data_IF_077801416021
#
_entry.id   IF_077801416021
#
_cell.length_a   1.000
_cell.length_b   1.000
_cell.length_c   1.000
_cell.angle_alpha   90.00
_cell.angle_beta   90.00
_cell.angle_gamma   90.00
#
_symmetry.space_group_name_H-M   'P 1'
#
loop_
_entity.id
_entity.type
_entity.pdbx_description
1 polymer ?
#
# COMPACT_ATOMS: atom_id res chain seq x y z
N UNK A 1 -1.32 1.85 26.32
CA UNK A 1 -0.54 2.31 24.68
C UNK A 1 -1.18 3.27 24.74
N UNK A 2 -0.88 4.50 24.46
CA UNK A 2 -1.12 5.54 23.96
C UNK A 2 -2.19 5.62 22.94
N UNK A 3 -3.37 6.05 23.06
CA UNK A 3 -4.44 6.42 22.00
C UNK A 3 -4.57 6.87 21.29
N UNK A 4 -4.12 7.84 20.93
CA UNK A 4 -3.31 8.91 20.80
C UNK A 4 -1.97 8.59 19.43
N UNK A 5 -1.32 7.58 19.91
CA UNK A 5 -0.01 7.24 18.77
C UNK A 5 -0.54 6.80 17.44
N UNK A 6 0.27 7.97 16.28
CA UNK A 6 -0.02 6.99 15.38
C UNK A 6 1.48 6.19 14.83
N UNK A 7 0.95 5.41 13.46
CA UNK A 7 1.76 4.05 13.27
C UNK A 7 1.69 4.64 11.77
N UNK A 8 3.20 4.52 11.50
CA UNK A 8 3.23 5.08 10.03
C UNK A 8 4.27 3.65 8.85
N UNK A 9 3.40 3.09 8.24
CA UNK A 9 3.46 2.14 7.24
C UNK A 9 3.13 2.40 5.93
N UNK A 10 3.78 1.88 4.90
CA UNK A 10 3.24 1.98 3.48
C UNK A 10 1.70 1.02 3.15
N UNK A 11 0.88 1.76 2.43
CA UNK A 11 -0.57 0.95 2.17
C UNK A 11 -0.42 1.01 1.01
N UNK A 12 -0.46 -0.63 0.50
CA UNK A 12 -0.87 -0.30 -0.96
C UNK A 12 -2.50 -0.85 -1.00
N UNK A 13 -3.13 0.23 -1.77
CA UNK A 13 -4.28 -0.06 -2.43
C UNK A 13 -4.59 0.16 -3.86
N UNK A 14 -5.42 -0.29 -4.08
CA UNK A 14 -6.44 0.20 -6.07
C UNK A 14 -6.15 1.69 -5.43
N UNK A 15 -5.81 2.66 -6.38
CA UNK A 15 -5.53 3.87 -7.01
C UNK A 15 -4.07 4.15 -6.12
N UNK A 16 -3.40 3.73 -5.65
CA UNK A 16 -2.56 4.69 -4.66
C UNK A 16 -1.42 4.51 -5.95
N UNK A 17 -0.78 5.83 -5.65
CA UNK A 17 0.82 5.82 -6.38
C UNK A 17 1.98 5.57 -5.98
N UNK A 18 2.54 4.78 -6.83
CA UNK A 18 3.92 4.79 -6.22
C UNK A 18 5.31 4.71 -6.95
N UNK A 19 6.62 5.25 -6.46
CA UNK A 19 7.86 4.74 -7.56
C UNK A 19 7.77 3.53 -7.77
N UNK A 20 8.27 3.60 -9.16
CA UNK A 20 9.16 2.02 -9.44
C UNK A 20 9.68 2.76 -10.71
N UNK A 21 11.00 2.14 -10.90
CA UNK A 21 11.96 2.55 -12.14
C UNK A 21 12.08 3.95 -12.21
N UNK A 22 11.68 5.17 -11.63
CA UNK A 22 12.17 6.53 -11.90
C UNK A 22 10.56 7.15 -12.01
N UNK A 23 9.74 6.14 -12.56
CA UNK A 23 8.41 6.49 -12.95
C UNK A 23 7.25 6.46 -11.87
N UNK A 24 6.43 8.14 -12.06
CA UNK A 24 5.49 7.22 -10.88
C UNK A 24 4.14 6.03 -11.92
N UNK A 25 3.62 5.18 -10.90
CA UNK A 25 2.88 4.10 -11.51
C UNK A 25 1.68 4.24 -10.52
N UNK A 26 0.57 3.41 -10.93
CA UNK A 26 -0.89 3.59 -10.35
C UNK A 26 -0.79 1.81 -9.82
N UNK A 27 -1.27 1.53 -8.62
CA UNK A 27 -1.82 0.59 -8.53
C UNK A 27 -2.44 0.22 -8.66
N UNK A 28 -3.24 -1.09 -9.26
CA UNK A 28 -4.44 -1.37 -10.14
C UNK A 28 -5.28 -2.37 -8.49
N UNK A 29 -3.95 -3.45 -8.58
CA UNK A 29 -5.01 -4.39 -6.94
C UNK A 29 -3.91 -4.98 -6.45
N UNK A 30 -3.81 -5.69 -5.24
CA UNK A 30 -3.10 -6.18 -4.53
C UNK A 30 -3.65 -7.84 -3.99
N UNK A 31 -2.55 -8.85 -4.27
CA UNK A 31 -2.81 -9.94 -3.84
C UNK A 31 -1.89 -10.55 -2.63
N UNK A 32 -2.57 -11.28 -1.79
CA UNK A 32 -1.97 -12.25 -0.96
C UNK A 32 -1.91 -13.23 -0.75
N UNK A 33 -0.76 -14.17 -1.48
CA UNK A 33 -1.20 -15.33 -1.36
C UNK A 33 0.77 -16.16 -1.04
N UNK A 34 0.23 -17.17 -0.25
CA UNK A 34 1.37 -18.17 0.09
C UNK A 34 2.73 -16.98 1.08
N UNK A 35 2.05 -16.62 1.26
CA UNK A 35 2.83 -15.51 2.54
C UNK A 35 3.63 -14.49 2.44
N UNK A 36 3.21 -13.82 0.60
CA UNK A 36 3.38 -13.42 -0.25
C UNK A 36 2.71 -12.49 -0.21
N UNK A 37 3.08 -10.57 -0.42
CA UNK A 37 2.30 -9.82 -0.94
C UNK A 37 2.57 -9.46 -2.69
N UNK A 38 1.83 -9.11 -3.43
CA UNK A 38 1.72 -9.11 -4.86
C UNK A 38 1.47 -7.58 -5.04
N UNK A 39 1.83 -6.41 -5.85
CA UNK A 39 1.41 -5.20 -6.26
C UNK A 39 1.30 -5.41 -7.71
N UNK A 40 0.25 -5.22 -8.46
CA UNK A 40 -0.22 -5.45 -9.54
C UNK A 40 -0.27 -3.58 -10.38
N UNK A 41 0.60 -3.55 -11.06
CA UNK A 41 0.54 -1.89 -11.39
C UNK A 41 -0.72 -1.78 -12.35
N UNK A 42 -1.37 -0.44 -13.16
CA UNK A 42 -1.86 -0.26 -13.95
C UNK A 42 -0.76 -0.73 -15.47
N UNK A 43 -1.76 -1.12 -16.30
CA UNK A 43 -1.13 -1.01 -17.45
C UNK A 43 0.27 -2.63 -17.39
N UNK A 44 0.61 -3.07 -16.56
CA UNK A 44 1.96 -4.17 -16.11
C UNK A 44 1.26 -5.27 -16.41
N UNK A 45 2.13 -6.64 -16.98
CA UNK A 45 1.40 -7.88 -16.66
C UNK A 45 1.48 -9.11 -15.46
N UNK A 46 2.73 -8.16 -14.97
CA UNK A 46 3.35 -9.01 -14.01
C UNK A 46 3.28 -8.26 -12.67
N UNK A 47 3.10 -8.72 -11.73
CA UNK A 47 3.03 -8.43 -10.40
C UNK A 47 4.40 -7.56 -9.96
N UNK A 48 4.77 -6.66 -9.70
CA UNK A 48 5.94 -6.03 -8.42
C UNK A 48 6.11 -6.53 -7.20
N UNK A 49 6.73 -6.99 -6.52
CA UNK A 49 7.27 -7.32 -5.66
C UNK A 49 7.81 -5.91 -4.09
N UNK A 50 6.40 -5.53 -3.10
CA UNK A 50 6.31 -4.57 -2.70
C UNK A 50 7.81 -4.01 -2.03
N UNK A 51 8.74 -4.53 -1.94
CA UNK A 51 10.13 -3.64 -1.47
C UNK A 51 10.81 -3.17 -2.65
N UNK A 52 10.35 -3.40 -4.06
CA UNK A 52 10.75 -2.92 -5.42
C UNK A 52 10.37 -1.27 -5.88
N UNK A 53 8.89 -1.00 -4.91
CA UNK A 53 8.05 0.07 -4.69
C UNK A 53 8.56 0.89 -4.10
N UNK A 54 8.55 2.04 -4.10
CA UNK A 54 8.68 3.38 -2.99
C UNK A 54 7.65 4.23 -2.69
N UNK A 55 6.86 4.08 -1.40
CA UNK A 55 5.14 4.52 -1.55
C UNK A 55 5.84 5.46 0.03
N UNK A 56 5.36 6.62 0.25
CA UNK A 56 5.19 7.59 1.05
C UNK A 56 4.38 6.72 2.07
N UNK A 57 4.64 6.99 3.57
CA UNK A 57 4.36 6.01 4.53
C UNK A 57 2.94 6.89 4.73
N UNK A 58 1.51 5.83 5.06
CA UNK A 58 0.22 5.73 6.11
C UNK A 58 0.84 6.00 7.27
N UNK A 59 -0.57 6.88 7.67
CA UNK A 59 -0.03 7.15 9.11
C UNK A 59 -2.05 6.26 9.39
N UNK A 60 -1.57 4.94 10.50
CA UNK A 60 -2.57 4.61 11.02
C UNK A 60 -2.87 4.97 12.03
N UNK A 61 -4.28 4.28 13.23
CA UNK A 61 -4.15 4.37 14.33
C UNK A 61 -4.39 3.25 14.64
N UNK A 62 -4.64 2.11 15.91
CA UNK A 62 -4.95 1.44 16.23
C UNK A 62 -6.38 0.78 16.83
N UNK A 63 -6.62 2.10 17.22
CA UNK A 63 -8.00 2.21 17.20
C UNK A 63 -9.28 2.19 16.01
N UNK A 64 -10.33 0.96 16.01
CA UNK A 64 -11.00 1.37 15.03
C UNK A 64 -11.85 2.56 15.03
N UNK A 65 -11.79 3.42 13.82
CA UNK A 65 -12.49 4.33 13.50
C UNK A 65 -13.94 4.11 13.49
N UNK A 66 -15.20 4.53 13.95
CA UNK A 66 -16.29 4.34 12.99
C UNK A 66 -16.45 4.58 12.26
N UNK A 67 -17.21 3.58 11.02
CA UNK A 67 -17.78 3.91 9.86
C UNK A 67 -17.87 4.92 9.10
N UNK A 68 -17.46 5.87 8.46
CA UNK A 68 -18.35 6.84 7.85
C UNK A 68 -18.97 6.38 7.26
N UNK A 69 -20.48 7.28 7.91
CA UNK A 69 -21.80 7.02 7.14
C UNK A 69 -21.72 7.80 5.73
#
# INVERSE_FOLDING_TARGET
>A
MDPTAYYYMPLFKPGAFVQWNHQRETVSHVVVRRNSLMVYLVGHESPVHPEALHLAPTAFRLTRAPDRL
#
